data_IF_907702946873
#
_entry.id   IF_907702946873
#
_cell.length_a   1.000
_cell.length_b   1.000
_cell.length_c   1.000
_cell.angle_alpha   90.00
_cell.angle_beta   90.00
_cell.angle_gamma   90.00
#
_symmetry.space_group_name_H-M   'P 1'
#
loop_
_entity.id
_entity.type
_entity.pdbx_description
1 polymer ?
#
# COMPACT_ATOMS: atom_id res chain seq x y z
N UNK A 1 16.47 -23.18 -53.19
CA UNK A 1 15.37 -22.99 -51.92
C UNK A 1 15.63 -22.10 -51.35
N UNK A 2 16.30 -21.33 -51.17
CA UNK A 2 16.52 -19.13 -50.42
C UNK A 2 15.40 -18.45 -51.55
N UNK A 3 15.60 -19.27 -52.93
CA UNK A 3 15.03 -18.58 -53.84
C UNK A 3 13.53 -18.09 -54.05
N UNK A 4 13.39 -19.54 -53.54
CA UNK A 4 11.82 -20.09 -53.59
C UNK A 4 11.20 -19.08 -52.08
N UNK A 5 11.73 -19.22 -51.36
CA UNK A 5 10.97 -18.49 -49.72
C UNK A 5 10.90 -16.75 -50.13
N UNK A 6 12.22 -16.56 -50.90
CA UNK A 6 12.30 -14.90 -51.28
C UNK A 6 10.95 -14.50 -52.27
N UNK A 7 11.01 -15.35 -53.14
CA UNK A 7 9.85 -15.14 -53.59
C UNK A 7 8.28 -15.16 -53.15
N UNK A 8 8.42 -16.03 -52.21
CA UNK A 8 6.41 -16.01 -51.63
C UNK A 8 6.38 -14.60 -50.80
N UNK A 9 7.70 -13.40 -50.52
CA UNK A 9 7.08 -12.58 -50.17
C UNK A 9 6.87 -11.80 -50.86
N UNK A 10 6.55 -11.60 -52.04
CA UNK A 10 5.43 -10.85 -53.15
C UNK A 10 4.34 -11.67 -52.72
N UNK A 11 4.03 -12.25 -52.29
CA UNK A 11 2.33 -12.75 -52.17
C UNK A 11 1.52 -12.32 -50.95
N UNK A 12 0.99 -11.76 -50.89
CA UNK A 12 0.90 -11.49 -49.43
C UNK A 12 -0.28 -11.85 -48.84
N UNK A 13 -0.85 -12.96 -49.24
CA UNK A 13 -1.81 -14.38 -48.85
C UNK A 13 -0.59 -14.71 -48.15
N UNK A 14 0.64 -15.30 -48.06
CA UNK A 14 1.83 -16.49 -47.74
C UNK A 14 2.22 -15.29 -45.98
N UNK A 15 2.18 -14.23 -46.09
CA UNK A 15 2.91 -13.60 -45.15
C UNK A 15 2.02 -13.64 -43.33
N UNK A 16 3.22 -14.08 -42.53
CA UNK A 16 2.97 -14.55 -41.18
C UNK A 16 3.92 -13.43 -40.48
N UNK A 17 3.38 -13.57 -38.85
CA UNK A 17 3.79 -12.73 -38.30
C UNK A 17 4.93 -13.30 -38.01
N UNK A 18 6.29 -12.54 -37.94
CA UNK A 18 7.80 -13.40 -37.71
C UNK A 18 8.18 -13.12 -36.51
N UNK A 19 7.87 -11.77 -35.84
CA UNK A 19 8.21 -11.36 -34.58
C UNK A 19 7.40 -9.69 -34.99
N UNK A 20 7.75 -9.45 -33.44
CA UNK A 20 7.03 -8.18 -32.66
C UNK A 20 7.76 -7.56 -32.12
N UNK A 21 7.70 -6.18 -32.15
CA UNK A 21 9.04 -5.20 -32.06
C UNK A 21 8.80 -4.97 -30.65
N UNK A 22 7.26 -4.82 -29.94
CA UNK A 22 7.46 -4.45 -28.56
C UNK A 22 5.73 -4.68 -28.13
N UNK A 23 5.83 -5.22 -26.60
CA UNK A 23 4.93 -5.91 -25.90
C UNK A 23 3.79 -4.59 -25.17
N UNK A 24 3.19 -4.05 -25.99
CA UNK A 24 2.36 -2.98 -24.98
C UNK A 24 0.90 -3.59 -24.22
N UNK A 25 0.84 -3.43 -22.88
CA UNK A 25 -0.34 -3.53 -22.30
C UNK A 25 -1.89 -3.11 -22.88
N UNK A 26 -2.87 -3.75 -23.05
CA UNK A 26 -3.82 -3.10 -23.87
C UNK A 26 -4.16 -2.58 -23.09
N UNK A 27 -4.25 -2.21 -21.82
CA UNK A 27 -4.19 -0.99 -21.53
C UNK A 27 -3.99 0.57 -21.48
N UNK A 28 -2.95 0.14 -22.05
CA UNK A 28 -2.17 1.63 -22.56
C UNK A 28 -3.11 2.27 -23.49
N UNK A 29 -3.54 1.46 -24.45
CA UNK A 29 -4.02 1.85 -25.57
C UNK A 29 -5.52 2.53 -25.42
N UNK A 30 -6.13 2.12 -23.99
CA UNK A 30 -7.54 3.01 -23.81
C UNK A 30 -7.18 4.61 -23.44
N UNK A 31 -8.15 5.20 -23.96
CA UNK A 31 -7.79 7.24 -23.25
C UNK A 31 -8.10 7.12 -22.16
N UNK A 32 -8.16 8.16 -21.48
CA UNK A 32 -7.92 8.62 -20.19
C UNK A 32 -8.81 8.38 -19.35
N UNK A 33 -10.06 8.55 -19.86
CA UNK A 33 -11.17 8.51 -19.73
C UNK A 33 -11.80 6.85 -18.89
N UNK A 34 -11.21 6.03 -19.83
CA UNK A 34 -11.79 4.47 -19.91
C UNK A 34 -10.67 3.89 -19.18
N UNK A 35 -9.31 4.45 -19.50
CA UNK A 35 -7.94 3.77 -18.06
C UNK A 35 -9.12 3.98 -16.81
N UNK A 36 -9.16 5.46 -16.29
CA UNK A 36 -9.87 5.64 -15.56
C UNK A 36 -11.15 4.82 -15.14
N UNK A 37 -12.12 5.12 -15.64
CA UNK A 37 -13.23 4.04 -15.81
C UNK A 37 -12.76 2.69 -15.20
N UNK A 38 -12.28 1.74 -15.54
CA UNK A 38 -11.41 0.55 -15.59
C UNK A 38 -10.60 0.90 -14.12
N UNK A 39 -9.69 1.54 -13.61
CA UNK A 39 -8.92 1.37 -12.46
C UNK A 39 -10.16 1.62 -10.95
N UNK A 40 -11.40 2.40 -11.82
CA UNK A 40 -12.11 2.32 -10.51
C UNK A 40 -13.00 0.89 -10.70
N UNK A 41 -13.89 0.55 -11.34
CA UNK A 41 -13.90 -0.65 -11.35
C UNK A 41 -13.45 -1.89 -10.81
N UNK A 42 -11.94 -1.79 -10.74
CA UNK A 42 -11.35 -2.71 -10.14
C UNK A 42 -11.50 -2.66 -8.15
N UNK A 43 -11.71 -1.21 -7.81
CA UNK A 43 -12.30 -1.56 -6.51
C UNK A 43 -11.16 -1.05 -5.92
N UNK A 44 -11.07 -0.55 -4.40
CA UNK A 44 -9.67 0.33 -4.10
C UNK A 44 -8.76 -1.17 -3.55
N UNK A 45 -7.95 -1.08 -3.43
CA UNK A 45 -6.74 -1.92 -3.46
C UNK A 45 -5.58 -0.98 -2.19
N UNK A 46 -5.01 -1.90 -1.90
CA UNK A 46 -3.67 -1.43 -0.80
C UNK A 46 -2.60 -0.93 -1.32
N UNK A 47 -2.61 0.65 -1.49
CA UNK A 47 -1.32 1.31 -2.52
C UNK A 47 0.05 1.44 -2.16
N UNK A 48 -0.35 1.37 -0.81
CA UNK A 48 1.19 1.33 0.16
C UNK A 48 0.97 0.66 1.62
N UNK A 49 2.45 0.32 2.21
CA UNK A 49 2.05 -0.12 3.27
C UNK A 49 3.27 0.52 3.80
N UNK A 50 3.75 0.42 5.42
CA UNK A 50 4.73 0.93 5.92
C UNK A 50 4.74 -0.11 7.49
N UNK A 51 6.16 -0.74 7.96
CA UNK A 51 6.24 -0.43 9.03
C UNK A 51 7.80 -0.48 9.90
N UNK A 52 7.65 0.45 10.50
CA UNK A 52 8.48 1.47 10.98
C UNK A 52 8.69 1.86 12.64
N UNK A 53 9.94 1.50 13.49
CA UNK A 53 10.05 1.72 14.64
C UNK A 53 10.21 3.41 14.90
N UNK A 54 9.27 4.13 15.51
CA UNK A 54 9.55 5.18 15.59
C UNK A 54 9.57 5.50 17.10
N UNK A 55 10.61 6.28 17.71
CA UNK A 55 11.30 7.23 18.67
C UNK A 55 10.13 8.62 19.00
N UNK A 56 9.38 8.28 20.10
CA UNK A 56 8.45 9.75 20.25
C UNK A 56 8.62 10.00 21.86
N UNK A 57 8.59 11.20 22.02
CA UNK A 57 8.65 12.00 23.23
C UNK A 57 7.21 12.33 23.66
N UNK A 58 6.87 11.71 24.49
CA UNK A 58 5.66 12.07 25.42
C UNK A 58 5.79 12.70 26.87
N UNK A 59 5.10 13.83 26.81
CA UNK A 59 4.53 14.31 28.22
C UNK A 59 4.02 13.49 29.52
N UNK A 60 4.36 12.88 30.47
CA UNK A 60 3.94 11.95 31.16
C UNK A 60 2.25 12.76 31.84
N UNK A 61 2.09 14.26 31.59
CA UNK A 61 0.81 14.82 32.37
C UNK A 61 -0.31 15.25 31.05
N UNK A 62 -0.22 14.29 30.24
CA UNK A 62 -1.06 13.83 28.74
C UNK A 62 -1.35 14.81 27.35
N UNK A 63 -0.32 15.92 27.60
CA UNK A 63 -0.66 17.51 26.33
C UNK A 63 1.23 17.69 26.13
N UNK A 64 1.27 17.71 24.85
CA UNK A 64 0.78 17.41 24.09
C UNK A 64 1.10 16.24 23.42
N UNK A 65 0.25 15.21 22.40
CA UNK A 65 0.37 14.36 21.57
C UNK A 65 0.95 14.53 20.87
N UNK A 66 1.93 13.22 20.68
CA UNK A 66 2.84 13.00 19.47
C UNK A 66 2.56 12.97 18.08
N UNK A 67 2.97 14.12 17.37
CA UNK A 67 2.33 13.97 15.69
C UNK A 67 3.43 13.43 14.52
N UNK A 68 3.11 12.00 14.05
CA UNK A 68 3.36 11.92 13.19
C UNK A 68 3.49 12.28 11.63
N UNK A 69 4.33 12.96 11.06
CA UNK A 69 3.91 13.64 9.84
C UNK A 69 4.40 12.10 8.71
N UNK A 70 2.71 11.89 7.93
CA UNK A 70 2.69 10.47 7.03
C UNK A 70 3.21 11.37 5.57
N UNK A 71 3.14 12.55 5.72
CA UNK A 71 2.91 13.30 3.64
C UNK A 71 4.62 12.61 3.38
N UNK A 72 5.83 12.68 4.14
CA UNK A 72 7.14 12.76 3.51
C UNK A 72 7.12 11.15 2.75
N UNK A 73 5.96 9.83 3.90
CA UNK A 73 6.47 9.13 3.18
C UNK A 73 5.12 8.41 2.08
N UNK A 74 4.11 8.89 1.61
CA UNK A 74 2.87 8.94 0.98
C UNK A 74 3.76 10.03 -0.58
N UNK A 75 4.11 10.54 -0.52
CA UNK A 75 4.49 11.56 -1.72
C UNK A 75 4.61 10.97 -3.35
N UNK A 76 3.40 10.78 -3.29
CA UNK A 76 3.40 10.38 -4.94
C UNK A 76 1.95 9.23 -5.11
N UNK A 77 1.40 9.02 -4.17
CA UNK A 77 0.02 8.37 -4.25
C UNK A 77 -1.04 9.29 -4.55
N UNK A 78 -1.99 9.34 -5.07
CA UNK A 78 -3.15 10.12 -5.40
C UNK A 78 -4.18 9.26 -4.25
N UNK A 79 -5.31 10.56 -4.30
CA UNK A 79 -6.61 10.13 -3.89
C UNK A 79 -6.45 9.32 -2.53
N UNK A 80 -5.91 9.63 -1.15
CA UNK A 80 -6.05 8.75 0.16
C UNK A 80 -7.25 9.48 0.72
N UNK A 81 -8.29 8.79 0.26
CA UNK A 81 -9.56 8.83 1.02
C UNK A 81 -10.24 8.14 2.45
N UNK A 82 -9.32 6.96 2.69
CA UNK A 82 -9.18 6.18 4.02
C UNK A 82 -7.90 5.65 4.20
N UNK A 83 -7.76 5.74 6.03
CA UNK A 83 -6.43 5.12 6.25
C UNK A 83 -7.41 4.85 7.66
N UNK A 84 -6.95 3.28 8.29
CA UNK A 84 -7.86 2.68 9.45
C UNK A 84 -6.82 2.53 11.00
N UNK A 85 -7.07 3.14 11.91
CA UNK A 85 -6.60 3.36 13.43
C UNK A 85 -6.59 1.69 13.84
N UNK A 86 -5.28 1.51 14.22
CA UNK A 86 -4.65 0.61 14.93
C UNK A 86 -4.12 1.03 16.54
N UNK A 87 -4.88 0.00 17.08
CA UNK A 87 -4.00 0.13 18.49
C UNK A 87 -3.35 -0.83 18.82
N UNK A 88 -2.03 -0.47 19.37
CA UNK A 88 -0.69 -0.80 19.30
C UNK A 88 -0.45 -0.65 21.22
N UNK A 89 0.21 -2.46 21.29
CA UNK A 89 0.44 -2.46 23.02
C UNK A 89 1.86 -2.64 22.65
N UNK A 90 2.50 -1.98 24.13
CA UNK A 90 4.04 -2.39 23.88
C UNK A 90 3.85 -2.43 25.46
N UNK A 91 4.77 -3.76 25.79
CA UNK A 91 4.58 -4.45 27.21
C UNK A 91 4.62 -3.60 28.55
N UNK A 92 4.08 -2.39 28.89
CA UNK A 92 4.12 -1.48 29.93
C UNK A 92 3.05 -0.76 29.45
N UNK A 93 2.87 0.02 28.04
CA UNK A 93 2.44 1.03 27.81
C UNK A 93 1.26 1.14 26.55
N UNK A 94 0.20 0.83 26.32
CA UNK A 94 -1.19 1.61 25.78
C UNK A 94 -1.16 2.67 25.03
N UNK A 95 -0.84 2.46 23.79
CA UNK A 95 -0.95 3.50 22.75
C UNK A 95 -2.27 3.66 21.56
N UNK A 96 -3.17 4.61 21.82
CA UNK A 96 -3.89 5.14 20.77
C UNK A 96 -3.53 6.14 19.55
N UNK A 97 -4.06 5.46 17.99
CA UNK A 97 -3.11 5.93 16.92
C UNK A 97 -4.49 6.33 16.49
N UNK A 98 -4.64 7.52 15.89
CA UNK A 98 -5.46 8.29 15.05
C UNK A 98 -5.24 8.95 13.56
N UNK A 99 -5.75 8.63 12.83
CA UNK A 99 -5.32 9.82 11.33
C UNK A 99 -5.79 10.93 11.54
N UNK A 100 -5.64 11.81 10.93
CA UNK A 100 -6.17 13.46 10.85
C UNK A 100 -5.31 14.24 9.48
N UNK A 101 -5.77 15.00 8.90
CA UNK A 101 -5.96 15.69 7.90
C UNK A 101 -5.65 16.98 7.91
N UNK A 102 -4.14 17.32 8.48
CA UNK A 102 -3.50 18.44 8.39
C UNK A 102 -3.80 19.37 6.67
N UNK A 103 -4.83 20.06 6.58
CA UNK A 103 -4.91 20.64 4.99
C UNK A 103 -5.48 19.63 4.68
N UNK A 104 -4.25 19.01 3.32
CA UNK A 104 -3.92 17.73 2.61
C UNK A 104 -3.32 16.87 2.80
N UNK A 105 -2.68 16.77 4.13
CA UNK A 105 -1.78 15.91 4.77
C UNK A 105 -2.12 15.19 5.82
N UNK A 106 -1.87 13.73 5.39
CA UNK A 106 -2.36 12.64 6.09
C UNK A 106 -1.23 12.85 7.92
N UNK A 107 -1.45 13.09 8.79
CA UNK A 107 -0.68 12.73 9.93
C UNK A 107 -1.65 11.73 10.83
N UNK A 108 -0.16 10.89 11.44
CA UNK A 108 -0.98 10.14 12.61
C UNK A 108 -0.85 10.84 13.88
N UNK A 109 -1.62 10.64 14.62
CA UNK A 109 -1.74 11.53 15.92
C UNK A 109 -1.54 10.26 17.14
N UNK A 110 -1.12 10.10 18.09
CA UNK A 110 -0.14 9.48 18.58
C UNK A 110 -0.50 9.87 19.98
N UNK A 111 -1.39 9.11 21.14
CA UNK A 111 -1.67 9.50 22.49
C UNK A 111 -0.88 8.40 23.46
N UNK A 112 -0.48 8.43 24.35
CA UNK A 112 -0.35 6.75 25.40
C UNK A 112 -1.62 7.37 26.33
N UNK A 113 -2.52 6.21 26.46
CA UNK A 113 -3.90 5.87 26.67
C UNK A 113 -3.92 5.13 28.14
N UNK A 114 -2.90 4.31 28.49
CA UNK A 114 -2.56 3.84 29.39
C UNK A 114 -1.19 3.57 30.09
N UNK A 115 -0.58 2.90 31.13
CA UNK A 115 0.44 2.69 31.18
C UNK A 115 1.08 2.74 32.55
N UNK A 116 2.30 2.80 33.37
CA UNK A 116 2.53 2.18 34.58
C UNK A 116 2.96 4.38 34.89
N UNK A 117 2.60 4.64 36.09
CA UNK A 117 2.32 6.00 36.26
C UNK A 117 3.62 6.01 36.77
N UNK A 118 4.63 7.07 36.38
CA UNK A 118 6.00 7.32 36.43
C UNK A 118 5.71 8.52 37.27
N UNK A 119 6.61 8.45 38.60
CA UNK A 119 6.62 9.90 39.35
C UNK A 119 7.21 11.14 39.33
N UNK A 120 7.79 11.33 38.34
CA UNK A 120 8.53 12.47 37.88
C UNK A 120 7.89 13.05 36.65
N UNK A 121 7.68 14.18 36.32
CA UNK A 121 6.80 15.22 36.05
C UNK A 121 8.37 15.32 34.67
N UNK A 122 7.96 15.22 33.64
CA UNK A 122 9.07 14.97 32.75
C UNK A 122 8.93 14.30 31.24
N UNK A 123 9.19 14.57 29.97
CA UNK A 123 9.47 13.95 28.98
C UNK A 123 9.75 12.15 29.19
N UNK A 124 8.94 11.71 28.73
CA UNK A 124 9.49 10.18 28.57
C UNK A 124 9.69 9.88 26.87
N UNK A 125 10.47 9.18 26.94
CA UNK A 125 10.79 8.54 25.24
C UNK A 125 10.19 7.20 25.67
N UNK A 126 9.71 6.72 24.26
CA UNK A 126 9.13 5.72 24.13
C UNK A 126 9.79 5.08 22.51
N UNK A 127 9.97 4.19 22.43
CA UNK A 127 10.11 3.32 21.07
C UNK A 127 8.70 1.79 20.70
N UNK A 128 8.29 2.44 19.96
CA UNK A 128 7.04 2.03 18.73
C UNK A 128 7.06 1.54 17.68
N UNK A 129 6.50 0.62 17.09
CA UNK A 129 6.42 -0.07 16.04
C UNK A 129 5.62 0.43 14.93
N UNK A 130 5.22 1.36 14.75
CA UNK A 130 3.97 2.01 14.14
C UNK A 130 3.65 1.18 12.58
N UNK A 131 2.60 0.87 12.48
CA UNK A 131 2.11 -0.20 11.07
C UNK A 131 1.33 0.93 10.43
N UNK A 132 1.27 1.36 9.03
CA UNK A 132 0.08 1.82 8.50
C UNK A 132 0.09 1.59 7.14
N UNK A 133 -1.39 1.25 7.03
CA UNK A 133 -1.85 0.98 5.12
C UNK A 133 -2.64 2.49 5.08
N UNK A 134 -1.99 2.48 3.07
CA UNK A 134 -3.22 3.31 2.48
C UNK A 134 -3.28 2.44 1.24
N UNK A 135 -4.83 2.88 1.67
CA UNK A 135 -6.15 1.96 0.62
C UNK A 135 -6.58 3.05 -0.22
N UNK A 136 -6.87 2.84 -1.24
CA UNK A 136 -7.37 3.44 -2.86
C UNK A 136 -7.54 2.92 -4.27
N UNK A 137 -7.78 3.16 -4.55
CA UNK A 137 -7.91 3.08 -6.31
C UNK A 137 -6.56 2.90 -6.64
N UNK A 138 -6.42 1.94 -7.80
CA UNK A 138 -4.50 1.78 -8.47
C UNK A 138 -5.00 2.98 -9.20
N UNK A 139 -3.76 3.40 -9.64
CA UNK A 139 -3.52 4.70 -10.60
C UNK A 139 -2.92 4.07 -11.72
N UNK A 140 -2.72 2.80 -12.17
CA UNK A 140 -2.30 2.08 -13.67
C UNK A 140 -2.55 0.83 -13.21
N UNK A 141 -2.38 0.19 -14.63
CA UNK A 141 -2.73 -1.33 -14.89
C UNK A 141 -1.77 -2.11 -14.24
N UNK A 142 -0.87 -2.20 -13.20
CA UNK A 142 0.59 -2.69 -12.75
C UNK A 142 0.32 -3.90 -11.97
N UNK A 143 -0.66 -4.76 -12.49
CA UNK A 143 -1.29 -6.10 -12.09
C UNK A 143 -0.50 -7.02 -11.27
N UNK A 144 0.67 -6.29 -10.59
CA UNK A 144 2.02 -7.06 -9.80
C UNK A 144 1.67 -7.94 -8.87
N UNK A 145 1.19 -9.04 -9.21
CA UNK A 145 1.03 -10.52 -8.50
C UNK A 145 2.42 -10.69 -7.59
N UNK A 146 2.74 -9.49 -6.70
CA UNK A 146 3.53 -9.16 -5.95
C UNK A 146 2.76 -10.41 -4.72
N UNK A 147 3.81 -11.54 -4.32
CA UNK A 147 3.16 -12.26 -3.10
C UNK A 147 3.39 -11.36 -1.81
N UNK A 148 3.63 -10.03 -1.96
CA UNK A 148 3.75 -9.35 -0.66
C UNK A 148 2.68 -8.40 -0.66
N UNK A 149 1.45 -8.77 -1.71
CA UNK A 149 0.60 -7.91 -1.58
C UNK A 149 -0.73 -8.48 -0.73
N UNK A 150 -0.68 -9.65 -0.61
CA UNK A 150 -1.42 -10.36 0.10
C UNK A 150 -1.32 -9.79 1.97
N UNK A 151 -1.96 -9.02 2.28
CA UNK A 151 -1.74 -8.92 4.10
C UNK A 151 -2.57 -10.21 4.71
N UNK A 152 -1.39 -10.69 5.20
CA UNK A 152 -2.56 -12.18 5.85
C UNK A 152 -2.31 -11.58 7.71
N UNK A 153 -3.45 -10.62 8.05
CA UNK A 153 -4.15 -10.70 8.93
C UNK A 153 -4.04 -11.87 9.71
N UNK A 154 -3.45 -12.19 11.03
CA UNK A 154 -3.03 -13.48 11.34
C UNK A 154 -3.83 -13.04 12.97
N UNK A 155 -4.89 -13.50 13.12
CA UNK A 155 -5.36 -12.70 14.25
C UNK A 155 -5.31 -14.15 15.25
N UNK A 156 -4.80 -13.44 16.62
CA UNK A 156 -4.30 -14.51 17.64
C UNK A 156 -5.24 -15.22 18.39
N UNK A 157 -6.86 -15.46 17.56
CA UNK A 157 -8.02 -15.93 18.23
C UNK A 157 -8.54 -16.96 17.11
N UNK A 158 -8.09 -16.91 15.48
CA UNK A 158 -7.74 -17.72 14.48
C UNK A 158 -6.76 -17.78 13.36
N UNK A 159 -6.51 -18.88 13.50
CA UNK A 159 -5.63 -19.71 12.06
C UNK A 159 -5.91 -19.24 11.48
N UNK A 160 -5.23 -19.18 10.52
CA UNK A 160 -5.75 -19.11 8.72
C UNK A 160 -5.51 -20.42 8.12
N UNK A 161 -6.61 -20.90 7.83
CA UNK A 161 -6.46 -22.22 7.09
C UNK A 161 -5.86 -21.60 5.05
N UNK A 162 -4.83 -22.46 5.33
CA UNK A 162 -4.05 -22.17 3.80
C UNK A 162 -4.63 -23.57 3.06
N UNK A 163 -6.08 -22.87 2.26
CA UNK A 163 -6.42 -23.80 1.34
C UNK A 163 -5.27 -23.38 0.12
N UNK A 164 -4.43 -24.49 -0.71
CA UNK A 164 -3.73 -24.41 -1.47
C UNK A 164 -4.73 -24.63 -2.78
N UNK A 165 -4.68 -23.65 -3.64
CA UNK A 165 -5.37 -23.79 -5.06
C UNK A 165 -4.39 -24.46 -5.74
N UNK A 166 -4.68 -25.80 -5.94
CA UNK A 166 -3.43 -26.35 -6.85
C UNK A 166 -4.61 -25.76 -8.55
N UNK A 167 -4.00 -25.21 -9.42
CA UNK A 167 -4.89 -25.23 -10.89
C UNK A 167 -4.32 -26.41 -11.50
N UNK A 168 -5.31 -27.04 -12.04
CA UNK A 168 -5.42 -28.35 -13.22
C UNK A 168 -4.85 -27.04 -14.35
#
# INVERSE_FOLDING_TARGET
>A
MIKIWVNSLDDFKTWELVETDDNYPLFDLLDDQLQNRDLNALGKRVLKTNIENVSLSLDNDQKPPYVYNLSKQISGIPNFNDCQNHEQKNNENVFSSRIEFEDVKPIIIIHRVAGKKVSKKGRKNYSIQLSWIVIGHPTNFDFELDPQSYLTFQSGKFSILKEVINFL
#
